data_IF_575656254925
#
_entry.id   IF_575656254925
#
_cell.length_a   1.000
_cell.length_b   1.000
_cell.length_c   1.000
_cell.angle_alpha   90.00
_cell.angle_beta   90.00
_cell.angle_gamma   90.00
#
_symmetry.space_group_name_H-M   'P 1'
#
loop_
_entity.id
_entity.type
_entity.pdbx_description
1 polymer ?
#
# COMPACT_ATOMS: atom_id res chain seq x y z
N UNK A 1 -24.06 -3.78 -8.72
CA UNK A 1 -22.53 -4.68 -8.13
C UNK A 1 -23.64 -5.61 -7.53
N UNK A 2 -25.28 -6.58 -7.87
CA UNK A 2 -25.76 -7.10 -6.96
C UNK A 2 -25.54 -8.41 -6.34
N UNK A 3 -23.91 -9.52 -6.52
CA UNK A 3 -23.79 -10.74 -6.18
C UNK A 3 -22.34 -10.27 -5.76
N UNK A 4 -21.87 -9.06 -5.82
CA UNK A 4 -20.34 -8.79 -5.44
C UNK A 4 -20.28 -8.90 -4.06
N UNK A 5 -19.42 -9.48 -3.10
CA UNK A 5 -18.65 -9.71 -1.45
C UNK A 5 -17.38 -8.34 -1.62
N UNK A 6 -18.14 -7.70 -0.65
CA UNK A 6 -16.90 -6.31 -0.44
C UNK A 6 -16.44 -7.08 1.77
N UNK A 7 -14.87 -7.53 1.92
CA UNK A 7 -14.02 -7.95 3.30
C UNK A 7 -13.80 -6.47 3.25
N UNK A 8 -14.03 -6.24 4.85
CA UNK A 8 -13.82 -5.23 5.11
C UNK A 8 -12.08 -5.03 5.98
N UNK A 9 -11.14 -4.29 5.41
CA UNK A 9 -9.99 -4.23 5.68
C UNK A 9 -9.54 -4.42 7.64
N UNK A 10 -9.23 -4.77 8.38
CA UNK A 10 -9.04 -5.47 9.47
C UNK A 10 -9.00 -4.07 10.10
N UNK A 11 -7.80 -2.61 9.51
CA UNK A 11 -7.43 -2.20 10.68
C UNK A 11 -7.88 -0.57 9.85
N UNK A 12 -8.43 -0.68 8.62
CA UNK A 12 -8.04 0.64 7.44
C UNK A 12 -10.24 0.59 7.10
N UNK A 13 -10.28 0.47 8.26
CA UNK A 13 -12.24 0.65 8.51
C UNK A 13 -12.84 1.02 9.43
N UNK A 14 -12.96 2.21 8.86
CA UNK A 14 -12.95 3.42 10.21
C UNK A 14 -14.54 3.44 10.33
N UNK A 15 -15.23 3.82 11.47
CA UNK A 15 -16.81 3.29 11.59
C UNK A 15 -17.05 4.92 11.45
N UNK A 16 -16.32 5.83 11.37
CA UNK A 16 -16.40 7.26 11.47
C UNK A 16 -15.87 7.49 9.27
N UNK A 17 -15.54 6.96 8.62
CA UNK A 17 -15.28 6.86 7.41
C UNK A 17 -15.95 7.47 6.58
N UNK A 18 -15.78 8.57 5.96
CA UNK A 18 -17.13 9.26 5.28
C UNK A 18 -17.10 8.16 3.44
N UNK A 19 -16.03 7.89 2.91
CA UNK A 19 -16.05 7.06 1.70
C UNK A 19 -15.61 5.64 2.14
N UNK A 20 -15.39 4.47 1.19
CA UNK A 20 -15.89 3.59 1.11
C UNK A 20 -14.82 3.20 -0.28
N UNK A 21 -13.73 2.82 0.06
CA UNK A 21 -12.90 2.43 -1.50
C UNK A 21 -13.02 1.24 -1.18
N UNK A 22 -13.27 0.59 -2.86
CA UNK A 22 -13.28 -0.95 -2.93
C UNK A 22 -11.98 -1.71 -4.11
N UNK A 23 -11.76 -2.31 -3.68
CA UNK A 23 -10.79 -2.72 -4.49
C UNK A 23 -10.77 -4.08 -4.93
N UNK A 24 -11.11 -4.72 -6.36
CA UNK A 24 -11.25 -6.16 -6.56
C UNK A 24 -9.89 -7.10 -6.51
N UNK A 25 -10.22 -8.01 -5.59
CA UNK A 25 -9.61 -8.67 -5.40
C UNK A 25 -9.19 -10.07 -6.64
N UNK A 26 -8.17 -10.92 -7.18
CA UNK A 26 -7.86 -11.32 -8.06
C UNK A 26 -8.82 -12.84 -7.71
N UNK A 27 -9.18 -13.16 -9.01
CA UNK A 27 -10.40 -14.00 -8.87
C UNK A 27 -9.32 -15.92 -9.26
N UNK A 28 -9.64 -16.60 -8.11
CA UNK A 28 -9.12 -17.88 -8.01
C UNK A 28 -9.64 -18.40 -9.13
N UNK A 29 -10.74 -18.11 -9.73
CA UNK A 29 -11.67 -19.02 -10.53
C UNK A 29 -12.29 -17.91 -11.34
N UNK A 30 -12.50 -18.42 -12.27
CA UNK A 30 -13.76 -17.37 -13.58
C UNK A 30 -15.15 -17.26 -13.14
N UNK A 31 -15.15 -18.85 -12.14
CA UNK A 31 -16.90 -18.95 -12.06
C UNK A 31 -17.11 -18.57 -10.43
N UNK A 32 -15.94 -17.87 -9.89
CA UNK A 32 -16.43 -16.98 -8.52
C UNK A 32 -17.10 -15.80 -8.50
N UNK A 33 -17.87 -15.62 -7.70
CA UNK A 33 -18.23 -14.09 -7.70
C UNK A 33 -17.32 -13.24 -7.10
N UNK A 34 -17.20 -11.63 -7.69
CA UNK A 34 -16.37 -11.03 -7.55
C UNK A 34 -16.30 -10.74 -6.03
N UNK A 35 -14.88 -10.61 -5.57
CA UNK A 35 -14.98 -9.87 -4.41
C UNK A 35 -14.00 -8.73 -4.42
N UNK A 36 -14.32 -8.01 -3.80
CA UNK A 36 -13.72 -6.90 -3.27
C UNK A 36 -12.93 -6.49 -1.59
N UNK A 37 -11.68 -6.36 -1.61
CA UNK A 37 -10.99 -5.56 -0.33
C UNK A 37 -11.57 -3.95 -0.28
N UNK A 38 -12.83 -3.82 0.91
CA UNK A 38 -13.69 -2.34 1.05
C UNK A 38 -11.87 -1.79 2.25
N UNK A 39 -12.29 -0.43 2.46
CA UNK A 39 -11.20 0.31 2.62
C UNK A 39 -12.47 1.24 3.03
N UNK A 40 -12.98 1.26 4.76
CA UNK A 40 -13.93 2.87 4.96
C UNK A 40 -12.66 3.42 5.87
N UNK A 41 -12.61 5.14 4.71
CA UNK A 41 -11.52 6.09 5.19
C UNK A 41 -12.33 7.24 5.31
N UNK A 42 -11.53 8.34 5.52
CA UNK A 42 -12.09 10.20 5.41
C UNK A 42 -11.38 10.56 4.40
N UNK A 43 -12.35 11.41 3.27
CA UNK A 43 -12.34 12.20 2.10
C UNK A 43 -11.02 12.82 2.29
N UNK A 44 -10.87 13.69 3.69
CA UNK A 44 -10.36 14.89 3.95
C UNK A 44 -9.13 14.38 3.55
N UNK A 45 -8.50 13.21 4.35
CA UNK A 45 -7.10 12.58 4.05
C UNK A 45 -6.75 12.43 3.07
N UNK A 46 -7.62 11.68 2.32
CA UNK A 46 -7.03 11.53 0.64
C UNK A 46 -7.51 12.87 -0.21
N UNK A 47 -7.71 14.04 -0.35
CA UNK A 47 -8.11 14.71 -1.01
C UNK A 47 -7.05 15.51 -0.69
N UNK A 48 -6.51 15.68 0.89
CA UNK A 48 -5.32 16.41 1.52
C UNK A 48 -3.74 16.08 0.54
N UNK A 49 -3.70 14.81 0.24
CA UNK A 49 -2.55 14.27 -0.05
C UNK A 49 -2.39 13.96 -1.85
N UNK A 50 -3.94 13.78 -2.26
CA UNK A 50 -4.17 13.83 -3.87
C UNK A 50 -4.94 14.62 -4.33
N UNK A 51 -4.50 15.48 -5.06
CA UNK A 51 -5.24 15.85 -6.47
C UNK A 51 -6.31 15.78 -7.08
N UNK A 52 -5.78 14.10 -7.18
CA UNK A 52 -6.76 13.04 -8.25
C UNK A 52 -7.80 12.51 -7.44
N UNK A 53 -7.27 12.40 -6.03
CA UNK A 53 -8.63 11.97 -4.87
C UNK A 53 -9.26 13.22 -4.90
N UNK A 54 -9.05 13.84 -4.94
CA UNK A 54 -9.95 15.64 -4.62
C UNK A 54 -10.80 15.62 -6.02
N UNK A 55 -10.27 15.63 -6.88
CA UNK A 55 -11.02 15.62 -8.06
C UNK A 55 -12.47 14.54 -8.37
N UNK A 56 -11.84 13.55 -8.51
CA UNK A 56 -12.58 12.32 -7.74
C UNK A 56 -13.57 12.19 -6.89
N UNK A 57 -13.44 12.74 -5.79
CA UNK A 57 -14.57 13.14 -4.66
C UNK A 57 -15.51 13.75 -4.93
N UNK A 58 -14.73 14.80 -5.61
CA UNK A 58 -15.60 16.44 -5.69
C UNK A 58 -16.48 16.07 -6.79
N UNK A 59 -16.77 15.34 -7.60
CA UNK A 59 -17.45 14.50 -8.71
C UNK A 59 -18.23 13.14 -8.43
N UNK A 60 -18.26 13.27 -7.49
CA UNK A 60 -19.00 11.80 -7.18
C UNK A 60 -20.58 12.27 -7.12
N UNK A 61 -21.17 12.23 -8.17
CA UNK A 61 -22.80 12.28 -8.48
C UNK A 61 -23.17 10.96 -7.14
N UNK A 62 -24.34 10.93 -6.98
CA UNK A 62 -25.26 9.92 -6.22
C UNK A 62 -24.96 8.43 -6.73
N UNK A 63 -23.62 7.91 -6.44
CA UNK A 63 -23.27 6.40 -6.75
C UNK A 63 -23.93 5.11 -5.81
N UNK A 64 -23.34 4.60 -5.92
CA UNK A 64 -23.57 3.30 -5.55
C UNK A 64 -23.04 3.43 -3.96
N UNK A 65 -23.34 2.86 -2.81
CA UNK A 65 -23.04 3.33 -1.54
C UNK A 65 -23.02 2.12 -0.81
N UNK A 66 -22.11 2.25 0.30
CA UNK A 66 -21.77 0.61 1.25
C UNK A 66 -21.41 1.28 2.77
N UNK A 67 -21.94 0.65 3.49
CA UNK A 67 -22.55 1.26 5.37
C UNK A 67 -22.78 2.50 5.19
N UNK A 68 -23.21 3.19 4.45
CA UNK A 68 -24.04 4.75 4.68
C UNK A 68 -22.60 5.47 4.18
N UNK A 69 -22.05 5.13 3.18
CA UNK A 69 -20.59 5.62 2.76
C UNK A 69 -20.60 5.88 1.16
N UNK A 70 -20.67 6.75 0.41
CA UNK A 70 -19.84 6.30 -1.12
C UNK A 70 -18.87 5.33 -1.17
N UNK A 71 -19.27 4.76 -2.33
CA UNK A 71 -18.60 3.65 -2.66
C UNK A 71 -17.46 3.93 -3.89
N UNK A 72 -16.30 3.92 -4.06
CA UNK A 72 -15.76 4.13 -4.87
C UNK A 72 -14.71 3.58 -5.21
N UNK A 73 -15.20 2.27 -6.56
CA UNK A 73 -14.07 1.53 -7.25
C UNK A 73 -12.79 1.98 -7.46
N UNK A 74 -11.71 1.33 -6.99
CA UNK A 74 -10.74 1.20 -7.45
C UNK A 74 -10.02 0.62 -8.57
N UNK A 75 -10.35 0.80 -9.83
CA UNK A 75 -10.26 -0.21 -10.31
C UNK A 75 -8.67 0.08 -10.92
N UNK A 76 -7.89 -1.15 -11.33
CA UNK A 76 -6.96 -2.05 -11.60
C UNK A 76 -5.89 -1.39 -10.55
N UNK A 77 -6.41 -1.44 -9.41
CA UNK A 77 -5.16 -0.85 -8.48
C UNK A 77 -5.10 -2.21 -7.29
N UNK A 78 -3.94 -3.02 -6.87
CA UNK A 78 -4.41 -3.60 -6.16
C UNK A 78 -4.40 -3.54 -4.28
N UNK A 79 -5.11 -4.17 -3.45
CA UNK A 79 -5.51 -4.03 -2.55
C UNK A 79 -4.47 -4.05 -1.41
N UNK A 80 -3.62 -5.03 -1.31
CA UNK A 80 -2.60 -4.79 -0.63
C UNK A 80 -1.74 -3.62 -0.61
N UNK A 81 -1.08 -3.23 -2.28
CA UNK A 81 -0.61 -1.82 -2.51
C UNK A 81 -1.31 -0.92 -1.81
N UNK A 82 -3.04 -0.52 -2.23
CA UNK A 82 -4.09 0.55 -1.78
C UNK A 82 -3.55 -0.07 -0.13
N UNK A 83 -3.77 -0.71 0.66
CA UNK A 83 -3.40 -0.67 2.10
C UNK A 83 -2.58 -0.33 2.34
N UNK A 84 -1.20 -0.20 2.09
CA UNK A 84 -0.23 0.20 1.97
C UNK A 84 0.18 1.49 2.06
N UNK A 85 0.16 2.14 0.89
CA UNK A 85 -0.62 3.61 0.69
C UNK A 85 -1.20 4.19 1.75
N UNK A 86 -2.26 3.65 2.08
CA UNK A 86 -3.19 4.31 2.93
C UNK A 86 -2.58 4.05 4.27
N UNK A 87 -1.98 3.23 5.13
CA UNK A 87 -0.93 3.08 6.18
C UNK A 87 -0.17 4.25 6.05
N UNK A 88 0.85 4.84 4.82
CA UNK A 88 1.61 5.82 4.75
C UNK A 88 1.10 7.11 5.26
N UNK A 89 -0.37 7.35 4.51
CA UNK A 89 -1.24 8.52 5.01
C UNK A 89 -1.83 8.52 6.35
N UNK A 90 -2.45 7.31 6.84
CA UNK A 90 -2.99 7.35 8.29
C UNK A 90 -1.82 7.62 9.65
N UNK A 91 -1.01 6.52 9.35
CA UNK A 91 -0.17 6.28 10.45
C UNK A 91 1.51 6.23 10.07
N UNK A 92 2.15 7.75 9.64
CA UNK A 92 3.41 7.36 9.06
C UNK A 92 4.77 7.20 9.52
N UNK A 93 4.34 7.64 11.12
CA UNK A 93 5.28 7.06 12.37
C UNK A 93 5.78 5.72 12.54
N UNK A 94 4.35 5.03 11.55
CA UNK A 94 4.47 3.50 11.89
C UNK A 94 5.22 2.50 10.38
N UNK A 95 5.24 3.36 9.92
CA UNK A 95 5.84 2.89 8.60
C UNK A 95 7.43 3.02 8.96
N UNK A 96 8.06 2.28 9.17
CA UNK A 96 9.34 2.38 9.25
C UNK A 96 9.96 1.49 8.08
N UNK A 97 11.33 2.16 7.12
CA UNK A 97 11.89 1.69 6.33
C UNK A 97 13.08 1.22 6.65
N UNK A 98 13.35 0.13 7.04
CA UNK A 98 14.63 -0.68 7.54
C UNK A 98 15.95 -0.30 6.63
N UNK A 99 16.73 0.59 7.02
CA UNK A 99 17.96 0.92 6.45
C UNK A 99 18.63 -0.74 5.98
N UNK A 100 18.88 -0.23 4.10
CA UNK A 100 19.67 -1.37 4.02
C UNK A 100 19.11 -2.48 3.78
N UNK A 101 17.93 -2.91 4.12
CA UNK A 101 17.01 -3.98 3.68
C UNK A 101 17.43 -4.23 2.06
N UNK A 102 17.25 -5.56 1.50
CA UNK A 102 17.47 -5.43 0.07
C UNK A 102 16.12 -5.45 -0.28
N UNK A 103 15.19 -5.79 0.41
CA UNK A 103 13.59 -5.88 -0.08
C UNK A 103 13.21 -4.67 -0.02
N UNK A 104 13.46 -3.72 0.52
CA UNK A 104 13.02 -2.51 0.22
C UNK A 104 12.55 -1.61 -0.88
N UNK A 105 12.82 -2.02 -1.88
CA UNK A 105 12.42 -1.45 -3.29
C UNK A 105 11.53 -2.59 -3.86
N UNK A 106 11.49 -3.42 -3.31
CA UNK A 106 10.35 -4.48 -3.87
C UNK A 106 9.03 -3.94 -2.54
N UNK A 107 8.68 -3.53 -1.44
CA UNK A 107 7.79 -3.49 -0.79
C UNK A 107 7.51 -1.59 -0.72
N UNK A 108 8.55 -1.10 -1.76
CA UNK A 108 7.90 0.61 -1.85
C UNK A 108 7.27 0.56 -3.00
N UNK A 109 7.67 -0.45 -4.26
CA UNK A 109 7.62 -0.28 -5.38
C UNK A 109 6.10 0.09 -5.91
N UNK A 110 5.06 -0.67 -4.77
CA UNK A 110 4.01 -0.58 -5.77
C UNK A 110 3.53 0.47 -4.99
N UNK A 111 3.54 1.09 -4.17
CA UNK A 111 3.47 2.31 -3.19
C UNK A 111 4.01 3.45 -4.55
N UNK A 112 5.09 3.20 -4.71
CA UNK A 112 5.51 4.33 -5.59
C UNK A 112 4.58 4.67 -7.00
N UNK A 113 4.06 3.61 -7.78
CA UNK A 113 2.93 3.59 -8.39
C UNK A 113 1.79 3.65 -8.18
N UNK A 114 1.36 3.20 -7.13
CA UNK A 114 0.21 4.25 -6.78
C UNK A 114 -0.14 5.37 -6.24
N UNK A 115 1.06 6.04 -5.59
CA UNK A 115 1.47 7.52 -5.39
C UNK A 115 1.52 8.47 -6.94
N UNK A 116 2.57 7.80 -7.83
CA UNK A 116 2.39 8.44 -9.32
C UNK A 116 1.03 8.28 -9.80
N UNK A 117 0.30 7.37 -9.88
CA UNK A 117 -1.14 7.25 -10.50
C UNK A 117 -1.99 8.24 -9.80
N UNK A 118 -1.97 8.55 -8.47
CA UNK A 118 -2.68 9.31 -7.62
C UNK A 118 -1.93 10.93 -7.60
N UNK A 119 -1.03 11.35 -8.28
CA UNK A 119 -0.21 12.66 -8.26
C UNK A 119 -0.41 13.24 -7.13
N UNK A 120 0.79 11.91 -6.09
CA UNK A 120 1.01 11.94 -4.52
C UNK A 120 2.62 12.65 -4.19
N UNK A 121 2.73 13.50 -4.89
CA UNK A 121 4.74 13.88 -5.46
C UNK A 121 5.30 13.71 -4.19
N UNK A 122 5.02 14.30 -3.08
CA UNK A 122 5.75 14.42 -1.47
C UNK A 122 5.72 12.76 -0.88
N UNK A 123 5.33 11.88 -0.96
CA UNK A 123 5.53 10.54 -0.41
C UNK A 123 6.08 9.78 -1.78
N UNK A 124 5.67 10.21 -3.13
CA UNK A 124 6.41 9.44 -4.32
C UNK A 124 8.17 9.78 -4.12
N UNK A 125 7.99 11.11 -3.99
CA UNK A 125 9.63 11.77 -3.65
C UNK A 125 10.46 11.36 -2.55
N UNK A 126 9.56 11.13 -1.39
CA UNK A 126 10.16 10.49 -0.15
C UNK A 126 10.72 9.63 -0.39
N UNK A 127 9.58 8.29 -0.57
CA UNK A 127 10.01 6.80 -1.07
C UNK A 127 11.55 6.44 -1.97
N UNK A 128 11.24 7.15 -2.85
CA UNK A 128 11.99 6.79 -4.01
C UNK A 128 13.58 7.30 -3.13
N UNK A 129 13.43 8.82 -2.80
CA UNK A 129 14.99 9.05 -1.87
C UNK A 129 15.28 8.46 -1.20
N UNK A 130 14.78 7.11 -0.43
CA UNK A 130 15.21 6.37 0.78
C UNK A 130 15.46 5.16 0.14
N UNK A 131 14.76 4.68 -1.05
CA UNK A 131 15.61 3.59 -1.82
C UNK A 131 16.71 3.85 -2.42
N UNK A 132 16.81 5.22 -3.27
CA UNK A 132 18.45 5.74 -4.04
C UNK A 132 19.32 6.16 -2.73
N UNK A 133 19.21 6.45 -1.79
CA UNK A 133 20.16 6.82 -0.29
C UNK A 133 20.81 5.14 0.25
N UNK A 134 19.85 4.02 0.16
CA UNK A 134 20.25 2.78 0.70
C UNK A 134 21.16 1.84 -0.16
N UNK A 135 21.04 2.43 -1.77
CA UNK A 135 21.36 1.74 -3.03
C UNK A 135 23.18 2.38 -2.26
N UNK A 136 24.12 1.59 -2.18
CA UNK A 136 25.51 2.20 -3.09
C UNK A 136 26.15 2.15 -4.12
N UNK A 137 26.68 3.72 -4.58
CA UNK A 137 26.96 4.24 -6.34
C UNK A 137 28.46 4.15 -5.81
N UNK A 138 28.97 3.71 -4.79
CA UNK A 138 30.72 3.30 -5.02
C UNK A 138 30.86 1.98 -4.30
N UNK A 139 32.21 1.59 -4.81
CA UNK A 139 32.60 0.35 -4.73
C UNK A 139 33.18 0.69 -2.53
N UNK A 140 32.93 1.82 -2.18
CA UNK A 140 33.30 2.58 -0.76
C UNK A 140 32.35 2.32 -0.31
N UNK A 141 31.20 2.94 -0.63
CA UNK A 141 29.84 2.70 -0.06
C UNK A 141 29.14 1.17 0.36
N UNK A 142 29.35 0.11 -0.57
CA UNK A 142 29.32 -1.08 -0.71
C UNK A 142 30.04 -1.70 0.75
N UNK A 143 31.59 -1.69 0.17
CA UNK A 143 32.04 -2.14 1.72
C UNK A 143 31.37 -1.81 2.74
N UNK A 144 31.48 -0.44 3.05
CA UNK A 144 30.84 0.01 4.12
C UNK A 144 29.30 -0.82 4.69
N UNK A 145 28.66 -0.85 3.45
CA UNK A 145 27.61 -1.85 3.99
C UNK A 145 27.48 -2.98 3.79
N UNK A 146 28.80 -3.68 3.29
CA UNK A 146 28.78 -5.04 3.71
C UNK A 146 29.59 -5.67 4.86
N UNK A 147 30.25 -4.43 5.51
CA UNK A 147 30.96 -4.48 6.99
C UNK A 147 30.05 -3.96 8.21
N UNK A 148 28.76 -3.17 7.73
CA UNK A 148 27.71 -3.15 8.76
C UNK A 148 26.54 -4.00 8.76
N UNK A 149 26.21 -4.71 7.26
CA UNK A 149 25.24 -5.40 7.44
C UNK A 149 25.49 -7.09 8.28
N UNK A 150 24.81 -7.36 8.91
CA UNK A 150 25.26 -8.32 9.72
C UNK A 150 25.43 -9.74 8.68
N UNK A 151 26.66 -10.54 8.98
CA UNK A 151 26.63 -11.73 8.02
C UNK A 151 25.47 -12.91 8.83
N UNK A 152 24.47 -13.19 8.29
CA UNK A 152 23.48 -14.03 8.46
C UNK A 152 24.38 -15.55 8.79
N UNK A 153 25.06 -15.83 9.68
CA UNK A 153 25.34 -16.90 9.92
C UNK A 153 23.86 -17.77 10.03
N UNK A 154 23.97 -18.57 9.22
CA UNK A 154 22.86 -20.11 8.58
C UNK A 154 22.61 -20.12 10.22
N UNK A 155 21.00 -20.43 10.44
CA UNK A 155 20.59 -21.12 11.62
C UNK A 155 21.05 -22.62 11.43
N UNK A 156 21.34 -23.22 12.32
CA UNK A 156 22.26 -24.50 12.63
C UNK A 156 20.97 -25.67 12.09
N UNK A 157 21.58 -26.15 11.03
CA UNK A 157 21.29 -27.79 10.77
C UNK A 157 21.12 -28.17 11.88
N UNK A 158 19.99 -28.20 12.92
CA UNK A 158 19.23 -29.28 13.82
C UNK A 158 18.42 -29.72 13.30
N UNK A 159 17.63 -30.70 12.83
CA UNK A 159 18.26 -32.63 12.98
C UNK A 159 18.12 -32.75 11.98
N UNK A 160 18.84 -33.94 11.55
CA UNK A 160 18.35 -35.27 11.41
C UNK A 160 19.90 -36.20 11.11
N UNK A 161 19.54 -37.61 11.63
CA UNK A 161 20.40 -39.05 12.24
C UNK A 161 21.68 -39.00 13.00
N UNK A 162 20.88 -39.54 13.46
CA UNK A 162 20.90 -40.90 14.06
C UNK A 162 21.15 -41.31 15.63
#
# INVERSE_FOLDING_TARGET
>A
MENATIERHSRLYFVDGDVVLAVKQPQLDQESQPQYQGFRVHKAVLRLHSPIFAHMLSDATPGQSYDEAPLVEMAGDDASAVASLLMWLYFPLEMDIERWNPDTPITVAPIVRLATKYLMETLRSHLIKKVVADWPRTLEEWNRQEAEIPRYEGRSRIEHDA
#
